data_IF_220466616555
#
_entry.id   IF_220466616555
#
_cell.length_a   1.000
_cell.length_b   1.000
_cell.length_c   1.000
_cell.angle_alpha   90.00
_cell.angle_beta   90.00
_cell.angle_gamma   90.00
#
_symmetry.space_group_name_H-M   'P 1'
#
loop_
_entity.id
_entity.type
_entity.pdbx_description
1 polymer ?
#
# COMPACT_ATOMS: atom_id res chain seq x y z
N UNK A 1 33.69 -28.68 -21.58
CA UNK A 1 32.83 -27.84 -21.71
C UNK A 1 31.82 -28.65 -20.58
N UNK A 2 32.00 -28.60 -19.38
CA UNK A 2 30.36 -28.94 -18.60
C UNK A 2 30.29 -27.06 -17.71
N UNK A 3 29.62 -26.11 -17.85
CA UNK A 3 29.47 -24.93 -17.38
C UNK A 3 28.00 -25.83 -16.55
N UNK A 4 28.44 -25.96 -15.45
CA UNK A 4 27.26 -25.86 -14.43
C UNK A 4 26.67 -24.01 -13.88
N UNK A 5 25.59 -24.05 -14.29
CA UNK A 5 24.49 -23.38 -14.10
C UNK A 5 24.29 -23.20 -13.01
N UNK A 6 25.47 -22.29 -11.84
CA UNK A 6 25.32 -21.64 -10.05
C UNK A 6 23.71 -21.36 -10.21
N UNK A 7 22.23 -22.28 -9.77
CA UNK A 7 21.16 -21.63 -9.59
C UNK A 7 21.60 -20.87 -8.67
N UNK A 8 21.10 -19.77 -9.27
CA UNK A 8 20.72 -18.30 -8.21
C UNK A 8 19.86 -18.87 -7.00
N UNK A 9 20.61 -19.15 -6.21
CA UNK A 9 20.30 -18.99 -4.90
C UNK A 9 20.29 -17.64 -4.29
N UNK A 10 18.92 -17.44 -4.46
CA UNK A 10 18.85 -15.39 -3.50
C UNK A 10 17.27 -15.41 -3.58
N UNK A 11 16.36 -15.94 -4.33
CA UNK A 11 14.95 -15.80 -3.90
C UNK A 11 14.13 -16.20 -2.84
N UNK A 12 15.21 -16.55 -1.71
CA UNK A 12 14.43 -17.47 -0.23
C UNK A 12 14.26 -15.94 0.70
N UNK A 13 14.56 -14.61 0.23
CA UNK A 13 14.45 -13.65 1.29
C UNK A 13 12.81 -13.51 1.29
N UNK A 14 12.17 -13.25 2.24
CA UNK A 14 11.03 -12.40 1.74
C UNK A 14 11.25 -11.22 1.98
N UNK A 15 10.58 -10.99 0.33
CA UNK A 15 10.38 -9.42 -0.17
C UNK A 15 9.72 -8.50 1.22
N UNK A 16 10.78 -7.40 1.99
CA UNK A 16 10.56 -6.31 2.71
C UNK A 16 8.84 -6.14 2.44
N UNK A 17 7.96 -5.46 2.98
CA UNK A 17 6.70 -4.87 2.83
C UNK A 17 7.07 -3.49 2.72
N UNK A 18 7.16 -3.31 0.80
CA UNK A 18 7.29 -2.01 0.42
C UNK A 18 6.31 -1.01 -0.14
N UNK A 19 5.91 -0.06 0.09
CA UNK A 19 4.84 1.09 -0.06
C UNK A 19 5.38 1.45 -1.23
N UNK A 20 4.85 1.27 -2.56
CA UNK A 20 5.02 2.00 -3.90
C UNK A 20 4.03 2.78 -4.32
N UNK A 21 4.04 3.85 -4.62
CA UNK A 21 3.18 4.63 -5.32
C UNK A 21 3.76 4.59 -6.96
N UNK A 22 2.48 3.60 -7.17
CA UNK A 22 2.68 3.58 -8.56
C UNK A 22 2.17 5.02 -9.76
N UNK A 23 1.16 5.67 -8.97
CA UNK A 23 0.90 7.31 -9.95
C UNK A 23 0.27 8.21 -8.54
N UNK A 24 0.48 8.92 -9.07
CA UNK A 24 -0.43 10.60 -8.04
C UNK A 24 -0.10 11.83 -8.76
N UNK A 25 -1.18 12.77 -8.36
CA UNK A 25 -0.93 13.78 -8.65
C UNK A 25 -2.04 14.85 -7.07
N UNK A 26 -0.86 14.82 -6.59
CA UNK A 26 -0.97 15.84 -5.34
C UNK A 26 0.05 15.95 -4.87
N UNK A 27 0.07 17.68 -4.00
CA UNK A 27 0.67 18.13 -3.81
C UNK A 27 1.92 17.39 -2.52
N UNK A 28 3.01 17.77 -2.35
CA UNK A 28 4.35 16.98 -1.60
C UNK A 28 3.74 16.77 -0.44
N UNK A 29 3.11 17.80 0.61
CA UNK A 29 3.07 17.55 1.86
C UNK A 29 1.72 16.89 1.46
N UNK A 30 0.60 16.87 1.08
CA UNK A 30 -0.47 15.84 0.89
C UNK A 30 0.18 14.33 0.40
N UNK A 31 0.76 14.19 -0.14
CA UNK A 31 1.44 13.19 -0.52
C UNK A 31 2.02 12.42 0.61
N UNK A 32 2.83 13.29 1.64
CA UNK A 32 3.39 12.25 2.43
C UNK A 32 2.64 12.07 3.62
N UNK A 33 1.06 12.74 4.49
CA UNK A 33 0.29 12.91 5.22
C UNK A 33 -0.07 11.69 4.44
N UNK A 34 -0.64 11.49 3.31
CA UNK A 34 -2.16 10.41 2.85
C UNK A 34 -0.79 9.28 2.75
N UNK A 35 0.38 8.83 2.75
CA UNK A 35 1.16 7.73 2.81
C UNK A 35 1.12 7.29 4.30
N UNK A 36 1.29 8.40 4.97
CA UNK A 36 1.56 7.96 6.70
C UNK A 36 0.23 7.35 7.03
N UNK A 37 -0.59 7.62 7.03
CA UNK A 37 -2.39 7.22 6.83
C UNK A 37 -2.01 5.98 6.41
N UNK A 38 -2.17 5.86 5.32
CA UNK A 38 -1.95 4.66 4.53
C UNK A 38 -1.29 3.43 4.86
N UNK A 39 0.04 3.87 5.51
CA UNK A 39 1.35 2.72 6.36
C UNK A 39 0.69 2.16 7.75
N UNK A 40 0.11 3.37 8.53
CA UNK A 40 -0.87 3.05 9.54
C UNK A 40 -1.35 2.17 10.02
N UNK A 41 -2.34 2.16 8.58
CA UNK A 41 -3.76 1.12 8.65
C UNK A 41 -3.17 0.09 8.24
N UNK A 42 -2.26 -0.20 7.02
CA UNK A 42 -1.91 -1.53 7.10
C UNK A 42 -0.92 -2.29 8.23
N UNK A 43 -0.32 -1.54 8.40
CA UNK A 43 0.85 -2.05 9.82
C UNK A 43 -0.74 -2.69 11.06
N UNK A 44 -1.66 -1.97 11.11
CA UNK A 44 -2.17 -2.46 12.09
C UNK A 44 -3.17 -3.75 12.17
N UNK A 45 -3.41 -4.20 10.48
CA UNK A 45 -4.23 -5.20 10.03
C UNK A 45 -3.92 -6.42 10.12
N UNK A 46 -4.64 -7.15 10.50
CA UNK A 46 -4.64 -8.79 10.69
C UNK A 46 -5.48 -9.41 9.47
N UNK A 47 -5.41 -10.73 8.95
CA UNK A 47 -5.50 -10.80 7.97
C UNK A 47 -6.77 -11.30 7.75
N UNK A 48 -7.81 -10.47 6.91
CA UNK A 48 -9.50 -10.93 6.58
C UNK A 48 -10.02 -9.83 6.47
N UNK A 49 -9.22 -8.41 6.78
CA UNK A 49 -10.67 -6.81 7.10
C UNK A 49 -10.33 -6.10 5.65
N UNK A 50 -10.13 -6.33 4.04
CA UNK A 50 -10.21 -5.58 3.41
C UNK A 50 -11.20 -4.41 3.34
N UNK A 51 -11.93 -4.62 4.05
CA UNK A 51 -12.99 -3.46 3.67
C UNK A 51 -13.57 -3.14 4.86
N UNK A 52 -13.00 -3.35 5.99
CA UNK A 52 -12.52 -2.46 7.14
C UNK A 52 -11.22 -1.41 7.05
N UNK A 53 -10.32 -1.93 6.35
CA UNK A 53 -9.00 -1.26 5.39
C UNK A 53 -9.52 -0.03 4.94
N UNK A 54 -10.30 -0.10 4.06
CA UNK A 54 -10.77 1.00 2.94
C UNK A 54 -11.72 2.14 3.97
N UNK A 55 -12.64 1.50 4.85
CA UNK A 55 -13.06 2.32 5.97
C UNK A 55 -12.05 3.46 6.49
N UNK A 56 -11.34 2.38 7.17
CA UNK A 56 -10.27 3.21 8.23
C UNK A 56 -9.37 3.86 7.14
N UNK A 57 -8.94 3.95 6.18
CA UNK A 57 -8.05 4.76 5.17
C UNK A 57 -8.85 5.87 4.83
N UNK A 58 -10.21 5.81 4.66
CA UNK A 58 -11.20 7.24 4.12
C UNK A 58 -11.35 7.66 5.70
N UNK A 59 -11.75 7.09 6.87
CA UNK A 59 -12.10 8.13 7.72
C UNK A 59 -10.60 8.61 8.09
N UNK A 60 -9.65 7.99 7.94
CA UNK A 60 -7.73 9.08 8.70
C UNK A 60 -8.26 9.64 7.62
N UNK A 61 -8.02 10.29 6.48
CA UNK A 61 -7.79 11.24 5.30
C UNK A 61 -9.11 12.03 5.42
N UNK A 62 -10.53 11.81 5.50
CA UNK A 62 -11.49 12.80 6.08
C UNK A 62 -11.12 13.33 7.31
N UNK A 63 -10.90 12.82 8.17
CA UNK A 63 -10.53 13.75 9.72
C UNK A 63 -8.83 14.85 8.88
N UNK A 64 -7.62 14.39 8.47
CA UNK A 64 -6.52 14.87 8.73
C UNK A 64 -6.50 15.77 7.63
N UNK A 65 -7.21 15.16 6.66
CA UNK A 65 -6.64 15.91 5.12
C UNK A 65 -7.74 17.85 4.90
N UNK A 66 -8.75 17.88 5.69
CA UNK A 66 -9.70 18.76 5.92
C UNK A 66 -10.15 19.45 4.70
N UNK A 67 -11.52 19.35 4.30
CA UNK A 67 -12.59 19.21 2.84
C UNK A 67 -12.27 18.73 1.75
N UNK A 68 -12.07 17.27 2.22
CA UNK A 68 -12.60 16.70 1.03
C UNK A 68 -13.46 15.66 0.92
N UNK A 69 -14.43 14.82 0.03
CA UNK A 69 -15.03 13.46 -0.07
C UNK A 69 -13.68 12.77 -0.41
N UNK A 70 -13.17 12.11 0.52
CA UNK A 70 -12.32 10.54 0.00
C UNK A 70 -12.97 9.27 -0.61
N UNK A 71 -12.42 8.81 -1.24
CA UNK A 71 -13.29 7.64 -1.66
C UNK A 71 -11.80 6.85 -1.75
N UNK A 72 -12.09 5.83 -1.40
CA UNK A 72 -10.84 4.81 -1.17
C UNK A 72 -11.54 3.19 -1.47
N UNK A 73 -10.97 2.55 -2.04
CA UNK A 73 -10.70 1.22 -3.29
C UNK A 73 -9.31 -0.03 -2.85
N UNK A 74 -9.72 -0.13 -2.04
CA UNK A 74 -8.21 -1.07 -1.63
C UNK A 74 -8.75 -2.89 -2.13
N UNK A 75 -7.95 -3.80 -2.45
CA UNK A 75 -8.24 -4.77 -3.40
C UNK A 75 -6.95 -5.35 -4.12
N UNK A 76 -6.79 -6.83 -4.15
CA UNK A 76 -5.92 -7.14 -5.05
C UNK A 76 -6.04 -7.46 -6.15
N UNK A 77 -7.12 -7.14 -6.98
CA UNK A 77 -7.66 -7.67 -8.43
C UNK A 77 -8.82 -6.65 -8.82
N UNK A 78 -8.33 -5.51 -9.36
CA UNK A 78 -9.55 -4.40 -10.00
C UNK A 78 -9.11 -4.06 -11.48
N UNK A 79 -10.31 -4.66 -12.59
CA UNK A 79 -10.58 -4.02 -13.86
C UNK A 79 -11.37 -5.31 -13.94
N UNK A 80 -12.37 -4.56 -14.34
CA UNK A 80 -13.69 -4.61 -15.29
C UNK A 80 -13.90 -3.48 -16.21
#
# INVERSE_FOLDING_TARGET
>A
MNGTRTYFGDDQDPMPNILIVEKTDVKTADRENIKRIIQSNLQNMTAGGDASLAQAIKDGLDNEMGSKYWHCIVGKDFAW
#
